data_IF_530945086468
#
_entry.id   IF_530945086468
#
_cell.length_a   1.000
_cell.length_b   1.000
_cell.length_c   1.000
_cell.angle_alpha   90.00
_cell.angle_beta   90.00
_cell.angle_gamma   90.00
#
_symmetry.space_group_name_H-M   'P 1'
#
loop_
_entity.id
_entity.type
_entity.pdbx_description
1 polymer ?
#
# COMPACT_ATOMS: atom_id res chain seq x y z
N UNK A 1 2.42 71.13 -0.56
CA UNK A 1 2.05 70.60 -1.50
C UNK A 1 3.44 69.50 -1.92
N UNK A 2 2.78 67.97 -1.94
CA UNK A 2 4.02 67.21 -1.11
C UNK A 2 2.52 65.55 -1.55
N UNK A 3 1.87 65.40 -2.59
CA UNK A 3 1.39 64.79 -2.63
C UNK A 3 1.19 63.56 -3.53
N UNK A 4 1.88 64.04 -5.07
CA UNK A 4 2.07 63.54 -6.27
C UNK A 4 3.13 62.08 -5.50
N UNK A 5 3.91 62.60 -4.58
CA UNK A 5 5.11 61.16 -4.59
C UNK A 5 4.58 60.14 -3.83
N UNK A 6 3.75 60.42 -2.46
CA UNK A 6 3.10 59.56 -2.33
C UNK A 6 2.07 59.16 -2.68
N UNK A 7 1.26 59.34 -3.32
CA UNK A 7 0.16 58.64 -4.75
C UNK A 7 0.76 57.81 -5.32
N UNK A 8 2.06 58.01 -5.78
CA UNK A 8 2.67 56.97 -6.73
C UNK A 8 3.01 55.86 -5.99
N UNK A 9 3.77 56.16 -4.69
CA UNK A 9 3.75 55.10 -3.81
C UNK A 9 2.78 54.29 -3.33
N UNK A 10 1.86 54.78 -3.47
CA UNK A 10 0.62 53.42 -2.61
C UNK A 10 -0.14 53.19 -4.16
N UNK A 11 -0.20 54.09 -5.29
CA UNK A 11 -0.85 52.85 -6.86
C UNK A 11 0.29 52.17 -6.39
N UNK A 12 2.27 52.31 -6.28
CA UNK A 12 2.63 51.01 -6.72
C UNK A 12 2.59 49.92 -6.04
N UNK A 13 2.39 49.99 -4.80
CA UNK A 13 1.85 49.41 -3.42
C UNK A 13 0.39 48.19 -3.48
N UNK A 14 -0.21 49.03 -4.13
CA UNK A 14 -1.03 48.70 -4.44
C UNK A 14 -1.39 47.44 -5.48
N UNK A 15 -0.32 47.74 -6.70
CA UNK A 15 -0.30 46.83 -8.06
C UNK A 15 0.41 45.31 -7.63
N UNK A 16 1.45 46.24 -6.77
CA UNK A 16 2.27 44.82 -5.91
C UNK A 16 1.22 43.56 -5.04
N UNK A 17 0.64 44.19 -4.13
CA UNK A 17 -0.10 43.18 -3.13
C UNK A 17 -1.00 42.66 -4.61
N UNK A 18 -1.76 43.35 -5.52
CA UNK A 18 -2.84 42.54 -6.26
C UNK A 18 -2.01 41.40 -7.11
N UNK A 19 -0.26 41.64 -7.39
CA UNK A 19 0.43 40.57 -8.28
C UNK A 19 1.00 39.82 -7.67
N UNK A 20 1.09 40.12 -6.15
CA UNK A 20 1.27 38.95 -4.99
C UNK A 20 0.07 38.01 -4.91
N UNK A 21 -1.57 39.08 -5.17
CA UNK A 21 -2.27 37.89 -4.48
C UNK A 21 -3.04 37.46 -5.92
N UNK A 22 -2.63 37.65 -6.84
CA UNK A 22 -2.97 36.54 -8.45
C UNK A 22 -2.22 35.63 -8.41
N UNK A 23 -0.50 35.75 -7.90
CA UNK A 23 0.07 34.98 -7.84
C UNK A 23 0.05 33.52 -6.92
N UNK A 24 -0.57 34.32 -5.68
CA UNK A 24 -1.07 33.53 -4.64
C UNK A 24 -1.54 32.49 -4.82
N UNK A 25 -2.58 33.21 -5.64
CA UNK A 25 -3.83 32.02 -6.27
C UNK A 25 -3.47 31.20 -7.24
N UNK A 26 -2.45 31.49 -7.75
CA UNK A 26 -2.02 30.52 -9.42
C UNK A 26 -1.58 29.36 -8.68
N UNK A 27 -0.83 29.63 -7.72
CA UNK A 27 0.22 28.89 -6.79
C UNK A 27 -0.54 27.77 -6.03
N UNK A 28 -1.57 28.24 -5.18
CA UNK A 28 -2.80 27.69 -4.23
C UNK A 28 -3.44 26.61 -5.16
N UNK A 29 -4.16 27.36 -6.30
CA UNK A 29 -5.07 26.36 -7.80
C UNK A 29 -3.74 25.32 -8.45
N UNK A 30 -2.41 25.34 -8.38
CA UNK A 30 -1.58 24.30 -8.87
C UNK A 30 -1.53 23.23 -7.59
N UNK A 31 -1.75 24.08 -6.24
CA UNK A 31 -1.20 22.71 -5.46
C UNK A 31 -2.79 22.23 -5.28
N UNK A 32 -3.68 22.55 -5.49
CA UNK A 32 -4.78 22.29 -5.25
C UNK A 32 -5.10 20.72 -6.31
N UNK A 33 -4.84 21.03 -7.52
CA UNK A 33 -4.82 20.05 -8.50
C UNK A 33 -3.76 19.18 -8.82
N UNK A 34 -2.69 19.30 -8.16
CA UNK A 34 -1.77 18.31 -7.90
C UNK A 34 -2.27 17.18 -6.78
N UNK A 35 -2.63 18.03 -5.34
CA UNK A 35 -3.29 16.77 -4.93
C UNK A 35 -4.32 16.32 -4.79
N UNK A 36 -5.33 17.12 -5.89
CA UNK A 36 -6.53 15.96 -6.59
C UNK A 36 -5.93 15.01 -7.36
N UNK A 37 -4.87 15.08 -8.14
CA UNK A 37 -4.24 14.02 -9.29
C UNK A 37 -4.08 13.23 -8.89
N UNK A 38 -2.48 13.46 -7.29
CA UNK A 38 -2.48 12.43 -6.45
C UNK A 38 -3.48 11.59 -6.03
N UNK A 39 -4.43 12.13 -5.18
CA UNK A 39 -5.65 11.32 -4.45
C UNK A 39 -6.03 10.58 -5.67
N UNK A 40 -5.99 10.75 -6.66
CA UNK A 40 -7.00 10.38 -8.08
C UNK A 40 -6.07 9.03 -8.99
N UNK A 41 -4.65 9.49 -8.37
CA UNK A 41 -4.05 8.59 -9.17
C UNK A 41 -3.66 6.94 -8.27
N UNK A 42 -2.93 7.72 -6.66
CA UNK A 42 -2.62 6.33 -6.31
C UNK A 42 -4.15 5.93 -5.33
N UNK A 43 -5.27 6.69 -5.25
CA UNK A 43 -6.15 6.12 -4.73
C UNK A 43 -6.78 5.04 -6.33
N UNK A 44 -6.77 5.89 -6.91
CA UNK A 44 -7.13 4.96 -8.30
C UNK A 44 -6.83 3.65 -8.33
N UNK A 45 -5.19 3.53 -8.32
CA UNK A 45 -4.53 2.15 -8.15
C UNK A 45 -5.09 1.42 -7.28
N UNK A 46 -5.01 1.47 -6.23
CA UNK A 46 -5.10 0.67 -5.08
C UNK A 46 -6.80 0.29 -5.13
N UNK A 47 -7.75 1.69 -5.69
CA UNK A 47 -9.07 0.88 -5.68
C UNK A 47 -8.87 -0.52 -7.20
N UNK A 48 -8.23 -0.24 -7.96
CA UNK A 48 -8.21 -1.38 -9.32
C UNK A 48 -7.69 -2.17 -8.67
N UNK A 49 -6.23 -2.19 -7.88
CA UNK A 49 -6.20 -3.72 -7.78
C UNK A 49 -7.11 -4.63 -6.79
N UNK A 50 -7.85 -3.45 -5.57
CA UNK A 50 -8.52 -4.06 -4.81
C UNK A 50 -9.62 -5.06 -5.72
N UNK A 51 -10.06 -4.04 -7.17
CA UNK A 51 -11.45 -4.69 -7.39
C UNK A 51 -10.71 -6.10 -8.43
N UNK A 52 -9.61 -6.20 -9.00
CA UNK A 52 -9.25 -7.32 -9.57
C UNK A 52 -8.85 -8.26 -8.68
N UNK A 53 -9.30 -8.38 -7.34
CA UNK A 53 -8.72 -9.34 -6.56
C UNK A 53 -10.01 -9.55 -5.78
N UNK A 54 -11.38 -9.19 -6.10
CA UNK A 54 -12.48 -9.64 -6.29
C UNK A 54 -12.47 -9.87 -4.78
N UNK A 55 -13.00 -8.42 -4.09
CA UNK A 55 -13.41 -8.41 -2.68
C UNK A 55 -14.26 -9.30 -1.80
N UNK A 56 -15.46 -9.98 -2.28
CA UNK A 56 -16.05 -10.59 -2.13
C UNK A 56 -15.50 -12.53 -2.05
N UNK A 57 -14.48 -12.33 -2.51
CA UNK A 57 -13.72 -13.88 -2.45
C UNK A 57 -13.18 -13.79 -1.39
N UNK A 58 -12.39 -12.56 -1.46
CA UNK A 58 -11.33 -12.02 -0.42
C UNK A 58 -12.48 -12.48 1.24
N UNK A 59 -13.36 -12.00 1.39
CA UNK A 59 -14.06 -11.53 2.21
C UNK A 59 -15.08 -13.25 2.40
N UNK A 60 -15.17 -14.35 1.60
CA UNK A 60 -15.65 -15.33 1.99
C UNK A 60 -15.60 -16.41 2.58
N UNK A 61 -15.93 -17.13 3.66
CA UNK A 61 -15.34 -17.81 4.66
C UNK A 61 -15.19 -19.32 4.08
N UNK A 62 -13.87 -19.77 3.28
CA UNK A 62 -12.87 -20.16 2.50
C UNK A 62 -11.46 -19.99 2.77
N UNK A 63 -10.98 -21.71 2.87
CA UNK A 63 -9.17 -21.67 2.55
C UNK A 63 -8.83 -20.75 1.31
N UNK A 64 -7.60 -20.05 0.94
CA UNK A 64 -7.31 -20.00 -0.02
C UNK A 64 -6.59 -21.36 -0.93
N UNK A 65 -6.75 -21.35 -2.05
CA UNK A 65 -6.12 -22.66 -2.83
C UNK A 65 -4.92 -21.86 -3.64
N UNK A 66 -4.18 -22.50 -4.65
CA UNK A 66 -3.48 -22.55 -5.33
C UNK A 66 -1.84 -22.48 -5.27
N UNK A 67 -1.14 -22.58 -6.06
CA UNK A 67 0.60 -22.62 -5.98
C UNK A 67 0.56 -23.42 -4.26
N UNK A 68 1.89 -22.40 -3.64
CA UNK A 68 2.20 -23.39 -2.41
C UNK A 68 1.11 -22.75 -1.14
N UNK A 69 0.01 -22.31 -1.88
CA UNK A 69 -0.66 -22.14 -0.09
C UNK A 69 -1.25 -23.19 0.43
N UNK A 70 -1.19 -24.58 -0.13
CA UNK A 70 -1.24 -25.68 1.04
C UNK A 70 -0.93 -25.57 2.01
N UNK A 71 0.91 -25.30 1.90
CA UNK A 71 1.50 -25.17 3.29
C UNK A 71 1.54 -23.91 3.91
N UNK A 72 0.90 -22.55 3.44
CA UNK A 72 0.69 -21.53 3.96
C UNK A 72 -0.24 -21.43 4.78
N UNK A 73 -1.94 -22.62 4.38
CA UNK A 73 -2.95 -22.80 5.17
C UNK A 73 -2.23 -23.66 6.48
N UNK A 74 -1.62 -24.53 6.16
CA UNK A 74 -1.05 -25.36 7.21
C UNK A 74 -0.16 -25.05 8.52
N UNK A 75 0.78 -24.19 7.37
CA UNK A 75 1.51 -23.70 8.85
C UNK A 75 1.54 -22.69 9.61
N UNK A 76 0.15 -21.99 9.53
CA UNK A 76 -0.09 -20.64 10.70
C UNK A 76 -1.11 -21.57 12.07
N UNK A 77 -2.08 -22.55 10.99
CA UNK A 77 -3.30 -23.41 11.79
C UNK A 77 -1.58 -24.17 13.10
N UNK A 78 -0.88 -25.02 12.43
CA UNK A 78 0.33 -25.52 13.21
C UNK A 78 0.71 -24.42 14.21
N UNK A 79 1.24 -23.52 13.99
CA UNK A 79 1.81 -22.62 14.87
C UNK A 79 0.66 -22.19 16.06
N UNK A 80 -0.08 -22.21 15.60
CA UNK A 80 -1.66 -21.71 16.53
C UNK A 80 -1.45 -22.95 17.66
N UNK A 81 -1.86 -24.07 17.20
CA UNK A 81 -2.77 -25.10 17.87
C UNK A 81 -1.22 -25.95 18.63
N UNK A 82 -0.20 -26.39 17.90
CA UNK A 82 1.37 -26.86 18.76
C UNK A 82 1.87 -26.19 19.57
N UNK A 83 2.66 -24.60 18.84
CA UNK A 83 3.73 -24.52 18.96
C UNK A 83 3.72 -23.41 19.88
N UNK A 84 2.95 -22.57 19.65
CA UNK A 84 2.16 -21.08 20.41
C UNK A 84 1.44 -21.41 21.99
N UNK A 85 1.29 -22.29 22.09
CA UNK A 85 0.35 -23.03 23.12
C UNK A 85 1.98 -23.90 24.13
N UNK A 86 2.81 -23.98 23.41
CA UNK A 86 4.32 -24.36 24.19
C UNK A 86 5.26 -23.50 23.91
N UNK A 87 4.73 -22.02 23.80
CA UNK A 87 5.32 -20.70 23.61
C UNK A 87 6.94 -21.08 22.92
N UNK A 88 6.58 -21.43 21.68
CA UNK A 88 7.66 -21.76 20.62
C UNK A 88 7.16 -20.78 19.58
N UNK A 89 8.01 -20.76 18.22
CA UNK A 89 7.96 -19.97 17.24
C UNK A 89 8.28 -20.86 15.94
N UNK A 90 9.23 -22.14 16.59
CA UNK A 90 9.64 -23.26 15.59
C UNK A 90 8.92 -24.83 15.66
N UNK A 91 9.28 -25.85 15.40
CA UNK A 91 9.07 -26.79 15.61
C UNK A 91 9.53 -27.81 14.55
N UNK A 92 8.53 -29.21 15.15
CA UNK A 92 8.84 -30.08 13.95
C UNK A 92 7.82 -31.14 13.74
N UNK A 93 7.17 -31.10 12.53
CA UNK A 93 6.13 -32.00 11.87
C UNK A 93 6.48 -33.12 10.77
N UNK A 94 6.03 -34.12 11.14
CA UNK A 94 5.93 -34.86 9.72
C UNK A 94 5.23 -34.59 8.79
N UNK A 95 4.26 -33.99 8.43
CA UNK A 95 3.18 -33.44 8.06
C UNK A 95 4.36 -32.03 6.85
N UNK A 96 4.97 -31.34 7.41
CA UNK A 96 5.53 -30.57 6.89
C UNK A 96 6.79 -30.70 6.20
N UNK A 97 6.37 -31.23 4.92
CA UNK A 97 7.52 -31.39 3.35
C UNK A 97 8.39 -33.08 4.18
N UNK A 98 7.15 -33.43 4.30
CA UNK A 98 7.34 -34.92 4.88
C UNK A 98 8.62 -34.84 5.87
N UNK A 99 8.38 -34.01 6.96
CA UNK A 99 9.53 -34.31 8.17
C UNK A 99 10.31 -33.08 8.07
N UNK A 100 10.22 -31.94 7.63
CA UNK A 100 11.06 -30.87 7.74
C UNK A 100 10.60 -30.23 9.05
N UNK A 101 12.09 -29.04 9.25
CA UNK A 101 11.06 -28.20 10.79
C UNK A 101 10.68 -26.94 10.34
N UNK A 102 9.31 -27.07 11.09
CA UNK A 102 8.23 -25.94 10.56
C UNK A 102 9.05 -24.37 10.95
N UNK A 103 8.59 -22.97 10.20
CA UNK A 103 9.62 -22.03 10.70
C UNK A 103 10.49 -21.66 10.78
N UNK A 104 11.68 -22.74 10.65
CA UNK A 104 13.11 -22.70 10.39
C UNK A 104 13.49 -22.24 9.60
N UNK A 105 13.08 -22.20 8.10
CA UNK A 105 13.36 -21.79 6.50
C UNK A 105 12.45 -20.60 6.42
N UNK A 106 11.22 -20.40 6.87
CA UNK A 106 10.13 -20.03 6.13
C UNK A 106 10.06 -18.77 7.85
N UNK A 107 9.81 -17.26 7.30
CA UNK A 107 9.18 -16.16 8.40
C UNK A 107 8.03 -16.38 8.58
N UNK A 108 8.11 -16.07 10.26
CA UNK A 108 7.55 -16.67 10.90
C UNK A 108 6.52 -15.16 11.13
N UNK A 109 6.51 -14.11 10.80
CA UNK A 109 5.59 -13.01 11.09
C UNK A 109 4.29 -12.65 9.85
N UNK A 110 4.37 -13.34 8.93
CA UNK A 110 3.06 -13.33 8.16
C UNK A 110 2.14 -14.26 8.87
N UNK A 111 2.61 -15.22 9.49
CA UNK A 111 1.81 -16.17 9.96
C UNK A 111 1.15 -15.72 11.65
N UNK A 112 2.29 -15.22 12.19
CA UNK A 112 1.79 -13.89 13.55
C UNK A 112 0.45 -13.44 12.74
N UNK A 113 0.81 -12.56 12.26
CA UNK A 113 -0.08 -11.45 11.69
C UNK A 113 -1.58 -11.96 11.00
N UNK A 114 -1.28 -13.26 10.32
CA UNK A 114 -2.47 -14.31 10.54
C UNK A 114 -3.27 -13.96 11.78
N UNK A 115 -2.90 -14.72 12.47
CA UNK A 115 -3.07 -15.52 13.61
C UNK A 115 -3.74 -14.36 14.86
N UNK A 116 -2.92 -13.37 14.57
CA UNK A 116 -3.79 -11.91 15.29
C UNK A 116 -5.01 -11.40 14.78
N UNK A 117 -5.14 -11.72 13.52
CA UNK A 117 -6.52 -11.08 12.53
C UNK A 117 -7.23 -12.68 13.12
N UNK A 118 -7.15 -13.16 13.07
CA UNK A 118 -7.89 -14.96 13.14
C UNK A 118 -8.69 -14.79 14.68
N UNK A 119 -7.96 -14.24 15.48
CA UNK A 119 -9.00 -13.40 16.61
C UNK A 119 -9.97 -13.01 16.46
N UNK A 120 -10.56 -12.23 15.34
CA UNK A 120 -11.50 -11.54 15.47
C UNK A 120 -12.24 -11.90 14.42
N UNK A 121 -11.88 -12.60 13.15
CA UNK A 121 -12.30 -12.90 11.75
C UNK A 121 -11.86 -14.50 11.49
N UNK A 122 -12.81 -15.24 10.81
CA UNK A 122 -12.61 -16.60 10.54
C UNK A 122 -11.05 -16.77 9.43
N UNK A 123 -10.66 -17.77 9.99
CA UNK A 123 -9.19 -18.13 9.18
C UNK A 123 -8.98 -17.87 7.92
N UNK A 124 -9.75 -18.74 7.04
CA UNK A 124 -9.15 -18.42 5.57
C UNK A 124 -9.85 -16.93 5.21
N UNK A 125 -10.58 -15.98 5.88
CA UNK A 125 -10.17 -14.19 5.74
C UNK A 125 -9.12 -13.70 6.07
N UNK A 126 -8.46 -14.04 7.43
CA UNK A 126 -7.47 -13.89 7.86
C UNK A 126 -6.47 -13.85 6.99
N UNK A 127 -6.32 -14.89 6.50
CA UNK A 127 -5.23 -15.33 5.78
C UNK A 127 -5.26 -14.73 4.24
N UNK A 128 -6.31 -14.57 4.00
CA UNK A 128 -6.80 -13.97 2.69
C UNK A 128 -6.31 -11.83 2.96
N UNK A 129 -6.55 -11.60 3.86
CA UNK A 129 -6.29 -10.08 4.23
C UNK A 129 -4.81 -10.29 4.50
N UNK A 130 -4.06 -10.97 5.04
CA UNK A 130 -2.75 -10.47 5.50
C UNK A 130 -1.99 -11.00 3.98
N UNK A 131 -2.61 -11.81 3.02
CA UNK A 131 -1.90 -12.11 1.62
C UNK A 131 -2.57 -11.13 0.70
N UNK A 132 -3.04 -10.09 0.51
CA UNK A 132 -3.72 -8.91 -0.22
C UNK A 132 -3.00 -7.61 0.63
N UNK A 133 -2.53 -7.41 1.45
CA UNK A 133 -2.32 -5.90 1.93
C UNK A 133 -1.14 -5.78 1.13
N UNK A 134 0.02 -6.95 1.20
CA UNK A 134 1.05 -6.24 0.81
C UNK A 134 0.92 -5.47 -1.02
N UNK A 135 0.08 -6.25 -1.66
CA UNK A 135 -0.28 -6.13 -2.52
C UNK A 135 -1.11 -4.43 -3.09
N UNK A 136 -1.76 -4.65 -2.51
CA UNK A 136 -2.67 -3.27 -2.02
C UNK A 136 -1.93 -2.06 -1.38
N UNK A 137 -1.17 -2.36 -0.58
CA UNK A 137 0.20 -1.23 0.41
C UNK A 137 1.15 -0.78 -0.87
N UNK A 138 1.28 -1.81 -1.81
CA UNK A 138 2.70 -1.22 -2.95
C UNK A 138 2.75 0.09 -3.47
N UNK A 139 1.14 0.79 -4.49
CA UNK A 139 1.38 1.55 -4.85
C UNK A 139 1.73 2.85 -3.84
N UNK A 140 1.24 2.67 -2.80
CA UNK A 140 1.16 3.97 -1.81
C UNK A 140 2.70 4.02 -1.25
N UNK A 141 2.99 2.84 -0.89
CA UNK A 141 4.28 2.63 -0.48
C UNK A 141 5.40 3.08 -1.59
N UNK A 142 5.31 3.24 -2.59
CA UNK A 142 5.89 3.91 -3.83
C UNK A 142 5.44 5.35 -4.14
N UNK A 143 4.23 5.42 -3.84
CA UNK A 143 4.63 6.81 -4.25
C UNK A 143 5.07 7.55 -2.58
N UNK A 144 4.93 6.77 -1.31
CA UNK A 144 5.07 7.41 -0.59
C UNK A 144 7.39 7.49 -0.62
N UNK A 145 7.77 6.27 -0.62
CA UNK A 145 9.20 6.91 -1.30
C UNK A 145 9.31 7.84 -2.23
N UNK A 146 9.31 8.21 -3.11
CA UNK A 146 8.90 8.73 -3.99
C UNK A 146 9.07 10.18 -3.71
N UNK A 147 7.83 10.74 -2.76
CA UNK A 147 7.97 11.78 -1.72
C UNK A 147 9.20 12.49 -0.67
N UNK A 148 9.68 11.06 -0.08
CA UNK A 148 10.51 10.95 0.78
C UNK A 148 12.11 11.46 0.20
N UNK A 149 12.02 10.51 -1.03
CA UNK A 149 13.41 10.58 -1.41
C UNK A 149 13.04 12.52 -2.43
N UNK A 150 12.13 13.01 -2.48
CA UNK A 150 11.77 14.81 -2.66
C UNK A 150 11.85 14.26 -4.31
N UNK A 151 11.41 13.49 -5.06
CA UNK A 151 11.39 13.32 -6.67
C UNK A 151 10.25 14.54 -7.07
N UNK A 152 10.53 15.74 -7.85
CA UNK A 152 9.74 16.96 -8.59
C UNK A 152 8.24 16.19 -8.74
N UNK A 153 7.16 16.68 -8.46
CA UNK A 153 5.60 16.30 -9.38
C UNK A 153 5.96 16.37 -10.61
N UNK A 154 5.59 15.05 -11.56
CA UNK A 154 4.57 14.43 -10.61
C UNK A 154 5.22 12.62 -10.48
N UNK A 155 6.53 12.84 -10.77
CA UNK A 155 7.21 11.54 -10.17
C UNK A 155 6.76 10.73 -9.13
N UNK A 156 6.59 11.20 -8.11
CA UNK A 156 6.19 10.51 -7.11
C UNK A 156 4.64 9.59 -7.84
N UNK A 157 3.74 10.13 -7.88
CA UNK A 157 2.52 9.54 -8.69
C UNK A 157 3.16 9.13 -9.68
N UNK A 158 4.10 8.66 -11.00
CA UNK A 158 4.79 7.85 -11.64
C UNK A 158 4.93 6.76 -10.83
N UNK A 159 5.17 6.80 -10.60
CA UNK A 159 6.12 5.49 -9.27
C UNK A 159 4.93 4.53 -8.20
N UNK A 160 3.80 4.92 -8.73
CA UNK A 160 2.47 4.42 -7.49
C UNK A 160 2.18 3.83 -8.82
N UNK A 161 2.21 4.47 -10.39
CA UNK A 161 1.27 3.93 -11.42
C UNK A 161 2.21 2.67 -12.10
N UNK A 162 3.77 3.08 -11.82
CA UNK A 162 4.55 2.03 -12.38
C UNK A 162 4.66 0.75 -11.47
N UNK A 163 4.46 1.04 -10.13
CA UNK A 163 4.80 -0.33 -9.27
C UNK A 163 2.89 -0.92 -9.26
N UNK A 164 1.70 -0.17 -9.80
CA UNK A 164 0.75 -1.01 -10.05
C UNK A 164 0.98 -1.82 -11.65
N UNK A 165 1.00 -1.53 -12.68
CA UNK A 165 1.98 -2.04 -13.65
C UNK A 165 2.72 -3.20 -13.64
N UNK A 166 3.57 -3.01 -12.56
CA UNK A 166 4.12 -4.34 -12.28
C UNK A 166 3.89 -5.32 -12.01
N UNK A 167 2.90 -5.14 -10.75
CA UNK A 167 1.76 -6.17 -10.35
C UNK A 167 0.83 -6.68 -11.37
N UNK A 168 0.53 -5.90 -12.19
CA UNK A 168 -0.35 -6.50 -13.66
C UNK A 168 0.49 -7.36 -14.39
N UNK A 169 1.47 -7.17 -14.38
CA UNK A 169 2.70 -7.93 -15.60
C UNK A 169 2.76 -9.30 -15.00
N UNK A 170 1.94 -9.82 -16.39
CA UNK A 170 1.86 -11.80 -16.03
C UNK A 170 2.76 -12.35 -17.16
N UNK A 171 3.89 -11.06 -17.33
CA UNK A 171 5.02 -12.16 -18.38
C UNK A 171 6.47 -13.26 -17.68
N UNK A 172 5.96 -13.48 -16.40
CA UNK A 172 6.37 -14.59 -15.31
C UNK A 172 4.96 -15.50 -15.44
N UNK A 173 5.00 -16.66 -16.28
CA UNK A 173 4.39 -17.83 -15.96
C UNK A 173 5.30 -18.81 -15.14
N UNK A 174 4.38 -19.58 -13.64
CA UNK A 174 5.31 -20.38 -13.06
C UNK A 174 5.53 -21.68 -14.04
N UNK A 175 4.92 -21.72 -15.05
CA UNK A 175 4.90 -22.61 -15.87
C UNK A 175 5.74 -22.96 -17.61
N UNK A 176 6.35 -21.52 -17.76
CA UNK A 176 6.99 -21.07 -18.85
C UNK A 176 5.76 -20.81 -20.00
#
# INVERSE_FOLDING_TARGET
MSTTGDDLEHDAAEVIDERVGLRQRLLDGQDYWQRFSTILIVGGCTVALLMTLHPSLILRNNTPTGGDMGAHVWAPAYLRDHLLTQFKLTGWSMDWYAGLPVYRFYMVVPALAILLVDLVLPYGIAMKIIAVVGILALPWCSWKLGRMTRLAYPLPELLALGATLFLYDESFTIYG
#
